data_IF_517422479729
#
_entry.id   IF_517422479729
#
_cell.length_a   1.000
_cell.length_b   1.000
_cell.length_c   1.000
_cell.angle_alpha   90.00
_cell.angle_beta   90.00
_cell.angle_gamma   90.00
#
_symmetry.space_group_name_H-M   'P 1'
#
loop_
_entity.id
_entity.type
_entity.pdbx_description
1 polymer ?
#
# COMPACT_ATOMS: atom_id res chain seq x y z
N UNK A 1 -13.31 -3.81 3.48
CA UNK A 1 -11.99 -3.52 2.14
C UNK A 1 -11.52 -4.82 1.34
N UNK A 2 -10.55 -4.66 1.50
CA UNK A 2 -9.64 -5.61 0.87
C UNK A 2 -9.76 -6.32 2.57
N UNK A 3 -9.97 -7.47 2.54
CA UNK A 3 -9.98 -8.44 3.94
C UNK A 3 -9.03 -8.97 4.35
N UNK A 4 -8.21 -9.35 3.11
CA UNK A 4 -7.47 -10.33 3.19
C UNK A 4 -5.91 -9.45 3.92
N UNK A 5 -5.61 -10.10 4.63
CA UNK A 5 -4.05 -9.12 5.27
C UNK A 5 -2.68 -9.95 4.60
N UNK A 6 -3.09 -11.05 4.30
CA UNK A 6 -1.89 -12.17 3.63
C UNK A 6 -1.49 -10.93 2.41
N UNK A 7 -3.05 -10.87 1.37
CA UNK A 7 -2.59 -10.60 -0.02
C UNK A 7 -2.14 -9.04 0.56
N UNK A 8 -2.70 -8.48 1.82
CA UNK A 8 -2.23 -7.01 1.76
C UNK A 8 -0.48 -6.41 1.99
N UNK A 9 -0.09 -7.54 3.00
CA UNK A 9 1.03 -8.11 3.14
C UNK A 9 2.10 -8.17 1.66
N UNK A 10 1.71 -9.02 0.97
CA UNK A 10 2.40 -9.68 -0.42
C UNK A 10 2.07 -7.98 -1.30
N UNK A 11 1.39 -7.91 -1.14
CA UNK A 11 1.05 -6.52 -2.28
C UNK A 11 1.96 -5.86 -1.49
N UNK A 12 2.37 -5.03 -0.18
CA UNK A 12 3.23 -4.46 0.27
C UNK A 12 4.81 -4.51 0.01
N UNK A 13 5.34 -5.95 0.30
CA UNK A 13 6.74 -6.32 -0.15
C UNK A 13 7.00 -6.24 -1.59
N UNK A 14 6.05 -6.78 -2.78
CA UNK A 14 6.14 -6.36 -3.62
C UNK A 14 6.35 -4.99 -4.58
N UNK A 15 5.61 -4.05 -3.69
CA UNK A 15 6.00 -2.44 -4.02
C UNK A 15 7.17 -1.92 -3.68
N UNK A 16 7.42 -2.60 -2.48
CA UNK A 16 9.07 -2.01 -1.94
C UNK A 16 10.26 -2.78 -2.40
N UNK A 17 10.29 -3.80 -2.88
CA UNK A 17 11.01 -4.84 -3.77
C UNK A 17 11.00 -4.18 -5.38
N UNK A 18 9.91 -3.51 -5.50
CA UNK A 18 10.03 -2.68 -7.06
C UNK A 18 10.97 -0.98 -6.55
N UNK A 19 10.27 -0.76 -5.61
CA UNK A 19 11.21 0.54 -5.31
C UNK A 19 12.15 0.52 -5.16
N UNK A 20 12.63 -0.75 -4.47
CA UNK A 20 14.60 -0.76 -4.43
C UNK A 20 14.92 -1.14 -5.91
N UNK A 21 14.44 -2.19 -6.62
CA UNK A 21 14.35 -2.15 -7.63
C UNK A 21 15.04 -1.19 -9.00
N UNK A 22 14.62 0.10 -8.62
CA UNK A 22 14.87 1.41 -9.09
C UNK A 22 15.59 1.96 -8.05
N UNK A 23 16.28 1.99 -7.49
CA UNK A 23 17.21 2.55 -7.01
C UNK A 23 16.32 3.79 -5.78
N UNK A 24 15.33 3.61 -5.71
CA UNK A 24 14.24 4.64 -4.47
C UNK A 24 14.37 3.72 -3.39
N UNK A 25 13.97 4.54 -1.95
CA UNK A 25 14.35 3.83 -0.66
C UNK A 25 12.68 3.18 -0.13
N UNK A 26 12.74 2.15 -0.69
CA UNK A 26 11.82 0.67 -0.58
C UNK A 26 11.31 0.23 0.85
N UNK A 27 12.51 1.05 1.78
CA UNK A 27 12.12 0.30 2.94
C UNK A 27 11.56 1.58 4.05
N UNK A 28 12.26 2.98 3.34
CA UNK A 28 12.40 3.63 4.41
C UNK A 28 10.83 4.29 3.97
N UNK A 29 10.25 4.27 2.61
CA UNK A 29 9.05 4.51 1.69
C UNK A 29 7.74 4.51 3.08
N UNK A 30 6.88 5.49 3.55
CA UNK A 30 5.94 5.28 4.33
C UNK A 30 4.26 4.80 3.32
N UNK A 31 4.07 3.26 3.54
CA UNK A 31 3.08 2.98 2.74
C UNK A 31 1.37 2.87 3.89
N UNK A 32 0.93 3.28 3.64
CA UNK A 32 -0.50 3.59 4.35
C UNK A 32 -1.56 2.96 3.37
N UNK A 33 -2.25 1.99 4.07
CA UNK A 33 -3.27 1.36 3.77
C UNK A 33 -4.67 1.69 3.86
N UNK A 34 -5.73 1.69 3.01
CA UNK A 34 -6.46 3.04 3.14
C UNK A 34 -7.38 2.76 1.82
N UNK A 35 -8.86 3.42 1.96
CA UNK A 35 -10.19 3.17 0.31
C UNK A 35 -10.13 4.36 0.13
N UNK A 36 -9.47 5.25 -0.87
CA UNK A 36 -10.09 6.56 -1.36
C UNK A 36 -11.58 6.52 -1.83
N UNK A 37 -12.01 5.43 -2.31
CA UNK A 37 -13.50 5.05 -2.36
C UNK A 37 -14.19 5.51 -1.31
N UNK A 38 -13.91 4.96 -0.18
CA UNK A 38 -14.70 4.77 1.09
C UNK A 38 -14.52 6.40 1.86
N UNK A 39 -13.16 6.77 1.65
CA UNK A 39 -13.29 8.09 2.44
C UNK A 39 -13.54 9.24 1.74
N UNK A 40 -13.78 9.13 0.43
CA UNK A 40 -14.77 10.20 -0.72
C UNK A 40 -16.19 10.03 -0.49
N UNK A 41 -16.49 8.65 -0.11
CA UNK A 41 -18.00 8.36 -0.11
C UNK A 41 -18.63 8.89 1.63
N UNK A 42 -17.48 9.13 2.65
CA UNK A 42 -17.83 9.57 4.04
C UNK A 42 -17.54 11.13 4.18
N UNK A 43 -17.27 12.17 3.09
CA UNK A 43 -17.17 13.07 3.04
C UNK A 43 -18.65 13.47 2.37
N UNK A 44 -19.47 13.62 3.48
CA UNK A 44 -21.46 14.97 2.69
C UNK A 44 -21.01 15.29 1.80
#
# INVERSE_FOLDING_TARGET
MVDDEELLELVEMEVRELLSQYDFPGDDTPIVRGSALQAFNSVP
#
